data_IF_185267907845
#
_entry.id   IF_185267907845
#
_cell.length_a   1.000
_cell.length_b   1.000
_cell.length_c   1.000
_cell.angle_alpha   90.00
_cell.angle_beta   90.00
_cell.angle_gamma   90.00
#
_symmetry.space_group_name_H-M   'P 1'
#
loop_
_entity.id
_entity.type
_entity.pdbx_description
1 polymer ?
#
# COMPACT_ATOMS: atom_id res chain seq x y z
N UNK A 1 77.56 36.40 40.79
CA UNK A 1 77.78 35.64 38.98
C UNK A 1 77.81 34.40 39.10
N UNK A 2 76.44 34.26 38.72
CA UNK A 2 75.97 33.08 38.08
C UNK A 2 74.76 32.97 37.10
N UNK A 3 75.17 32.70 35.82
CA UNK A 3 73.85 32.32 35.03
C UNK A 3 73.01 31.03 35.27
N UNK A 4 72.20 31.09 35.55
CA UNK A 4 71.06 29.96 35.61
C UNK A 4 70.58 29.62 33.71
N UNK A 5 70.57 28.70 32.95
CA UNK A 5 69.86 28.25 31.66
C UNK A 5 68.94 27.23 31.92
N UNK A 6 68.31 28.09 31.40
CA UNK A 6 66.32 27.82 31.35
C UNK A 6 66.09 26.77 30.34
N UNK A 7 65.85 25.55 30.65
CA UNK A 7 65.84 24.19 29.29
C UNK A 7 64.04 24.68 28.85
N UNK A 8 64.03 25.17 27.50
CA UNK A 8 62.51 24.91 26.97
C UNK A 8 62.52 23.44 26.40
N UNK A 9 61.36 22.86 27.21
CA UNK A 9 60.95 21.80 26.45
C UNK A 9 59.98 22.30 25.43
N UNK A 10 60.05 21.67 24.41
CA UNK A 10 58.79 22.08 22.89
C UNK A 10 58.17 20.71 23.36
N UNK A 11 56.84 21.65 23.92
CA UNK A 11 55.37 20.92 23.59
C UNK A 11 54.73 20.54 22.02
N UNK A 12 55.19 19.34 21.39
CA UNK A 12 54.55 19.54 19.82
C UNK A 12 54.27 17.96 19.34
N UNK A 13 53.31 17.49 20.39
CA UNK A 13 53.13 16.00 19.89
C UNK A 13 51.79 15.73 20.32
N UNK A 14 50.90 16.52 20.60
CA UNK A 14 49.63 16.42 20.86
C UNK A 14 48.34 16.65 20.15
N UNK A 15 48.78 17.16 18.48
CA UNK A 15 47.25 17.16 17.97
C UNK A 15 47.65 16.24 16.60
N UNK A 16 48.49 14.73 16.71
CA UNK A 16 48.34 14.27 15.78
C UNK A 16 47.17 12.97 16.22
N UNK A 17 47.27 12.74 17.13
CA UNK A 17 46.04 11.46 17.57
C UNK A 17 44.54 11.58 17.72
N UNK A 18 44.55 13.00 17.42
CA UNK A 18 42.39 13.14 17.76
C UNK A 18 42.18 13.44 16.34
N UNK A 19 43.09 12.82 15.20
CA UNK A 19 42.66 13.18 13.61
C UNK A 19 42.29 11.45 13.12
N UNK A 20 42.85 10.23 14.23
CA UNK A 20 42.36 9.33 13.53
C UNK A 20 40.97 8.50 14.58
N UNK A 21 40.73 9.00 14.88
CA UNK A 21 38.78 9.22 15.46
C UNK A 21 37.85 8.93 14.56
N UNK A 22 38.20 10.07 13.45
CA UNK A 22 36.68 10.09 13.04
C UNK A 22 36.61 9.43 11.59
N UNK A 23 37.23 8.09 11.85
CA UNK A 23 37.25 7.39 10.46
C UNK A 23 36.14 5.73 10.57
N UNK A 24 35.24 5.90 11.88
CA UNK A 24 34.74 4.43 12.30
C UNK A 24 33.11 4.69 12.07
N UNK A 25 32.86 5.69 11.20
CA UNK A 25 31.48 5.45 11.37
C UNK A 25 31.53 4.95 9.56
N UNK A 26 31.88 4.12 9.09
CA UNK A 26 31.46 3.62 7.44
C UNK A 26 30.26 3.03 7.57
N UNK A 27 28.65 3.90 6.67
CA UNK A 27 27.74 3.54 7.06
C UNK A 27 27.62 2.29 6.42
N UNK A 28 27.61 1.14 6.67
CA UNK A 28 28.00 -0.80 6.09
C UNK A 28 26.23 -0.63 5.38
N UNK A 29 25.87 0.23 4.61
CA UNK A 29 24.51 -0.20 4.08
C UNK A 29 25.16 -0.84 3.10
N UNK A 30 24.05 -2.10 3.16
CA UNK A 30 24.72 -3.06 1.68
C UNK A 30 24.63 -2.55 0.51
N UNK A 31 25.84 -3.18 -0.41
CA UNK A 31 26.01 -3.06 -1.45
C UNK A 31 24.54 -2.81 -2.42
N UNK A 32 24.60 -2.34 -3.84
CA UNK A 32 23.30 -3.10 -4.71
C UNK A 32 23.49 -4.43 -4.99
N UNK A 33 24.78 -5.04 -5.34
CA UNK A 33 25.01 -6.27 -5.77
C UNK A 33 24.96 -7.37 -4.10
N UNK A 34 25.55 -6.98 -2.95
CA UNK A 34 25.03 -7.83 -1.70
C UNK A 34 23.50 -7.84 -1.73
N UNK A 35 22.93 -6.85 -1.99
CA UNK A 35 21.53 -6.76 -1.67
C UNK A 35 20.53 -7.95 -2.34
N UNK A 36 21.13 -8.07 -3.96
CA UNK A 36 20.67 -8.93 -4.63
C UNK A 36 20.89 -10.19 -4.50
N UNK A 37 22.11 -10.43 -3.55
CA UNK A 37 22.33 -11.76 -3.29
C UNK A 37 21.76 -12.20 -2.39
N UNK A 38 21.67 -11.49 -1.73
CA UNK A 38 20.66 -11.76 -0.28
C UNK A 38 18.97 -11.79 -0.79
N UNK A 39 18.59 -11.16 -1.47
CA UNK A 39 17.11 -11.53 -2.35
C UNK A 39 17.21 -12.64 -3.19
N UNK A 40 18.10 -13.30 -3.58
CA UNK A 40 18.59 -14.40 -3.90
C UNK A 40 18.37 -15.86 -3.38
N UNK A 41 19.20 -15.54 -2.03
CA UNK A 41 18.76 -16.26 -1.00
C UNK A 41 17.61 -16.68 -0.49
N UNK A 42 16.63 -15.51 -0.25
CA UNK A 42 15.92 -15.32 0.39
C UNK A 42 14.33 -15.46 -0.50
N UNK A 43 14.76 -15.91 -1.70
CA UNK A 43 13.29 -16.40 -2.61
C UNK A 43 13.21 -17.50 -2.66
N UNK A 44 12.04 -18.39 -2.51
CA UNK A 44 11.77 -19.49 -2.86
C UNK A 44 12.65 -19.83 -3.97
N UNK A 45 12.85 -21.52 -3.44
CA UNK A 45 13.63 -21.93 -4.61
C UNK A 45 12.94 -22.16 -6.03
N UNK A 46 11.65 -22.32 -5.51
CA UNK A 46 10.42 -22.71 -6.83
C UNK A 46 10.30 -21.02 -7.39
N UNK A 47 10.75 -20.12 -7.44
CA UNK A 47 10.62 -18.86 -8.33
C UNK A 47 11.29 -19.04 -9.61
N UNK A 48 10.81 -18.83 -10.46
CA UNK A 48 11.81 -18.54 -12.23
C UNK A 48 12.21 -17.44 -12.06
N UNK A 49 12.90 -16.92 -12.42
CA UNK A 49 14.00 -16.04 -12.76
C UNK A 49 13.87 -14.82 -11.73
N UNK A 50 14.55 -16.01 -10.49
CA UNK A 50 15.41 -15.05 -9.36
C UNK A 50 15.88 -14.11 -9.46
N UNK A 51 16.57 -13.99 -10.70
CA UNK A 51 18.03 -13.43 -10.62
C UNK A 51 17.07 -12.01 -11.36
N UNK A 52 15.90 -11.80 -12.20
CA UNK A 52 15.14 -10.77 -12.59
C UNK A 52 14.31 -10.31 -11.37
N UNK A 53 13.88 -10.92 -10.76
CA UNK A 53 13.13 -10.36 -9.17
C UNK A 53 14.04 -10.05 -8.26
N UNK A 54 15.32 -10.62 -7.85
CA UNK A 54 16.30 -9.74 -7.34
C UNK A 54 16.92 -8.36 -7.74
N UNK A 55 16.53 -8.15 -9.21
CA UNK A 55 16.74 -7.19 -9.39
C UNK A 55 16.61 -5.84 -9.68
N UNK A 56 15.14 -6.39 -10.13
CA UNK A 56 13.62 -5.70 -9.62
C UNK A 56 13.41 -4.91 -8.31
N UNK A 57 13.39 -5.84 -7.50
CA UNK A 57 13.38 -5.69 -6.15
C UNK A 57 14.52 -4.91 -5.83
N UNK A 58 15.70 -4.77 -5.64
CA UNK A 58 16.69 -4.39 -5.50
C UNK A 58 16.68 -2.41 -6.08
N UNK A 59 16.25 -2.81 -7.29
CA UNK A 59 16.43 -1.14 -7.84
C UNK A 59 15.35 -0.30 -7.15
N UNK A 60 14.40 -1.16 -6.91
CA UNK A 60 13.02 -0.50 -6.26
C UNK A 60 13.27 -0.06 -5.15
N UNK A 61 14.05 -0.61 -3.99
CA UNK A 61 14.16 -0.31 -2.79
C UNK A 61 15.13 0.51 -2.53
N UNK A 62 16.16 0.72 -3.48
CA UNK A 62 17.41 1.78 -3.69
C UNK A 62 16.44 2.94 -3.59
N UNK A 63 15.71 3.00 -5.57
CA UNK A 63 15.00 4.11 -6.14
C UNK A 63 14.37 5.09 -4.40
N UNK A 64 13.26 4.23 -3.42
CA UNK A 64 12.56 4.37 -3.43
C UNK A 64 13.57 5.07 -1.54
N UNK A 65 14.45 4.54 -1.38
CA UNK A 65 15.33 4.55 0.15
C UNK A 65 14.73 3.80 0.79
N UNK A 66 14.43 2.89 0.58
CA UNK A 66 13.87 1.62 1.47
C UNK A 66 15.12 1.02 2.22
N UNK A 67 15.61 0.92 3.84
CA UNK A 67 16.47 0.29 3.86
C UNK A 67 16.35 -1.68 3.45
N UNK A 68 17.45 -2.47 2.94
CA UNK A 68 17.39 -3.60 2.60
C UNK A 68 17.52 -4.41 3.62
N UNK A 69 17.16 -3.97 4.80
CA UNK A 69 17.49 -5.23 5.81
C UNK A 69 15.92 -6.55 5.52
N UNK A 70 16.59 -7.75 6.53
CA UNK A 70 15.94 -8.67 6.42
C UNK A 70 13.90 -8.55 6.10
N UNK A 71 14.29 -7.61 7.45
CA UNK A 71 12.51 -7.19 7.61
C UNK A 71 11.95 -6.93 6.44
N UNK A 72 12.26 -5.83 5.75
CA UNK A 72 11.92 -4.72 4.59
C UNK A 72 11.74 -6.06 3.36
N UNK A 73 12.66 -7.12 3.35
CA UNK A 73 13.06 -7.33 2.19
C UNK A 73 12.06 -8.83 2.17
N UNK A 74 11.81 -9.97 3.19
CA UNK A 74 11.19 -10.53 3.54
C UNK A 74 9.27 -10.12 3.52
N UNK A 75 8.90 -8.96 3.30
CA UNK A 75 7.79 -8.30 4.04
C UNK A 75 7.31 -7.96 2.27
N UNK A 76 8.27 -7.48 1.23
CA UNK A 76 8.24 -7.71 0.67
C UNK A 76 7.57 -8.72 -0.50
N UNK A 77 8.37 -9.72 -0.06
CA UNK A 77 8.55 -11.16 -0.98
C UNK A 77 7.43 -12.09 -0.41
N UNK A 78 7.01 -12.04 0.97
CA UNK A 78 5.89 -12.49 1.43
C UNK A 78 4.35 -11.70 0.96
N UNK A 79 4.22 -10.38 0.57
CA UNK A 79 3.51 -10.05 0.04
C UNK A 79 3.34 -10.47 -1.37
N UNK A 80 4.23 -10.56 -2.07
CA UNK A 80 4.58 -10.51 -3.32
C UNK A 80 4.13 -12.54 -3.79
N UNK A 81 4.27 -12.97 -3.00
CA UNK A 81 4.19 -14.47 -3.02
C UNK A 81 2.56 -14.61 -2.67
N UNK A 82 2.01 -13.91 -1.87
CA UNK A 82 0.90 -13.93 -1.45
C UNK A 82 -0.15 -13.65 -2.43
N UNK A 83 0.25 -12.53 -3.44
CA UNK A 83 -0.71 -12.06 -4.04
C UNK A 83 -0.74 -12.70 -5.46
N UNK A 84 0.90 -12.97 -6.38
CA UNK A 84 0.68 -13.23 -7.68
C UNK A 84 1.74 -14.31 -7.57
N UNK A 85 2.26 -15.42 -6.08
CA UNK A 85 2.82 -16.21 -6.52
C UNK A 85 4.23 -16.33 -7.19
N UNK A 86 5.03 -15.00 -7.40
CA UNK A 86 5.59 -14.26 -8.45
C UNK A 86 5.50 -14.14 -9.20
N UNK A 87 4.12 -14.19 -10.09
CA UNK A 87 3.73 -14.06 -11.46
C UNK A 87 3.28 -12.44 -11.54
N UNK A 88 3.78 -11.79 -12.65
CA UNK A 88 3.56 -10.46 -12.82
C UNK A 88 2.23 -10.04 -13.60
N UNK A 89 1.62 -11.35 -14.16
CA UNK A 89 0.47 -10.87 -14.64
C UNK A 89 -0.48 -12.24 -14.08
N UNK A 90 -0.79 -12.84 -12.94
CA UNK A 90 -1.53 -14.08 -12.82
C UNK A 90 -2.65 -14.27 -13.19
N UNK A 91 -2.81 -15.46 -13.90
CA UNK A 91 -4.43 -15.68 -14.81
C UNK A 91 -5.34 -15.82 -13.81
N UNK A 92 -6.36 -15.63 -13.79
CA UNK A 92 -7.89 -15.52 -13.23
C UNK A 92 -8.92 -16.31 -13.97
N UNK A 93 -9.11 -17.80 -13.80
CA UNK A 93 -10.36 -18.41 -14.22
C UNK A 93 -11.30 -18.17 -14.58
N UNK A 94 -12.01 -17.73 -15.90
CA UNK A 94 -13.06 -17.35 -16.19
C UNK A 94 -12.85 -15.42 -15.94
N UNK A 95 -12.40 -14.70 -16.36
CA UNK A 95 -12.34 -13.54 -16.08
C UNK A 95 -13.02 -12.59 -17.13
N UNK A 96 -13.09 -13.14 -18.67
CA UNK A 96 -13.59 -13.11 -19.56
C UNK A 96 -15.17 -12.91 -19.66
N UNK A 97 -15.99 -13.76 -18.69
CA UNK A 97 -16.96 -13.82 -18.55
C UNK A 97 -17.43 -13.13 -16.84
N UNK A 98 -16.64 -13.27 -15.96
CA UNK A 98 -16.54 -12.05 -15.11
C UNK A 98 -16.79 -10.44 -15.49
N UNK A 99 -16.47 -10.16 -16.14
CA UNK A 99 -15.63 -8.60 -16.96
C UNK A 99 -17.12 -8.57 -17.74
N UNK A 100 -17.39 -9.40 -18.90
CA UNK A 100 -18.76 -8.99 -19.72
C UNK A 100 -19.92 -8.96 -18.57
N UNK A 101 -20.00 -9.79 -17.40
CA UNK A 101 -21.17 -9.41 -16.20
C UNK A 101 -21.30 -8.38 -15.72
N UNK A 102 -19.74 -8.14 -14.83
CA UNK A 102 -19.44 -6.46 -14.75
C UNK A 102 -19.67 -5.33 -15.52
N UNK A 103 -19.66 -5.53 -16.85
CA UNK A 103 -20.22 -4.96 -17.56
C UNK A 103 -21.78 -4.35 -17.66
N UNK A 104 -22.44 -5.30 -17.92
CA UNK A 104 -23.98 -5.27 -18.13
C UNK A 104 -24.27 -4.67 -16.62
N UNK A 105 -23.88 -5.27 -15.70
CA UNK A 105 -24.20 -4.76 -14.41
C UNK A 105 -23.79 -3.48 -13.88
N UNK A 106 -23.03 -2.42 -14.36
CA UNK A 106 -22.42 -1.40 -13.97
C UNK A 106 -23.55 -0.47 -15.38
N UNK A 107 -23.33 -1.09 -16.83
CA UNK A 107 -24.08 -0.13 -17.49
C UNK A 107 -25.97 -0.48 -16.85
N UNK A 108 -26.38 -0.99 -16.41
CA UNK A 108 -27.61 -0.99 -15.70
C UNK A 108 -27.87 0.11 -14.48
N UNK A 109 -26.61 0.10 -13.83
CA UNK A 109 -26.85 1.25 -12.52
C UNK A 109 -27.24 2.53 -13.43
N UNK A 110 -26.57 2.97 -14.46
CA UNK A 110 -26.41 3.99 -15.27
C UNK A 110 -27.93 4.08 -16.63
N UNK A 111 -29.18 3.21 -15.93
CA UNK A 111 -30.14 2.80 -16.64
C UNK A 111 -29.66 2.66 -18.26
N UNK A 112 -28.86 1.97 -18.52
CA UNK A 112 -28.29 2.09 -19.81
C UNK A 112 -29.02 0.63 -20.56
N UNK A 113 -29.58 0.82 -21.29
CA UNK A 113 -30.51 -0.81 -21.63
C UNK A 113 -29.26 -2.02 -21.86
N UNK A 114 -29.77 -3.51 -21.99
CA UNK A 114 -29.06 -4.00 -22.61
C UNK A 114 -28.34 -4.38 -24.09
N UNK A 115 -29.49 -4.14 -24.55
CA UNK A 115 -29.40 -4.05 -26.23
C UNK A 115 -28.47 -2.57 -26.73
N UNK A 116 -28.17 -1.93 -26.23
CA UNK A 116 -26.84 -0.97 -26.14
C UNK A 116 -25.86 -1.18 -25.94
N UNK A 117 -25.56 -1.73 -24.95
CA UNK A 117 -23.92 -2.53 -24.56
C UNK A 117 -24.22 -4.01 -25.33
N UNK A 118 -24.77 -4.55 -25.60
CA UNK A 118 -24.50 -5.77 -26.84
C UNK A 118 -24.26 -4.84 -28.22
N UNK A 119 -24.62 -4.23 -28.33
CA UNK A 119 -24.58 -3.56 -29.98
C UNK A 119 -22.86 -2.83 -29.55
N UNK A 120 -22.89 -2.00 -28.63
CA UNK A 120 -21.75 -1.20 -28.39
C UNK A 120 -20.39 -2.99 -28.70
N UNK A 121 -20.45 -3.42 -27.55
CA UNK A 121 -19.76 -5.06 -27.66
C UNK A 121 -19.47 -5.82 -28.95
N UNK A 122 -20.34 -5.79 -29.47
CA UNK A 122 -20.58 -6.51 -30.91
C UNK A 122 -19.43 -5.84 -31.96
N UNK A 123 -19.05 -4.69 -32.11
CA UNK A 123 -18.52 -3.52 -33.08
C UNK A 123 -16.90 -4.30 -32.96
N UNK A 124 -16.42 -4.28 -34.34
CA UNK A 124 -15.14 -4.71 -34.86
C UNK A 124 -14.24 -3.93 -34.14
N UNK A 125 -13.43 -4.45 -33.25
CA UNK A 125 -12.26 -3.58 -32.87
C UNK A 125 -11.16 -3.77 -33.82
N UNK A 126 -9.76 -3.01 -33.78
CA UNK A 126 -8.63 -2.70 -35.09
C UNK A 126 -8.45 -3.76 -35.20
N UNK A 127 -8.29 -5.04 -34.49
CA UNK A 127 -7.76 -6.74 -35.17
C UNK A 127 -8.88 -6.89 -36.21
N UNK A 128 -9.87 -6.85 -35.91
CA UNK A 128 -11.44 -7.69 -36.96
C UNK A 128 -12.07 -8.26 -36.07
N UNK A 129 -11.40 -8.36 -34.27
CA UNK A 129 -12.52 -9.19 -33.99
C UNK A 129 -13.46 -8.47 -33.38
N UNK A 130 -14.87 -8.83 -32.92
CA UNK A 130 -15.68 -7.87 -32.00
C UNK A 130 -15.02 -7.52 -30.73
N UNK A 131 -15.14 -6.32 -29.53
CA UNK A 131 -14.99 -6.14 -28.81
C UNK A 131 -15.08 -7.58 -27.15
N UNK A 132 -16.39 -8.00 -27.60
CA UNK A 132 -16.96 -8.95 -27.07
C UNK A 132 -16.22 -10.59 -27.00
N UNK A 133 -15.81 -10.47 -27.93
CA UNK A 133 -15.05 -11.81 -28.46
C UNK A 133 -13.36 -11.61 -27.65
N UNK A 134 -12.81 -10.62 -27.63
CA UNK A 134 -11.80 -10.22 -26.99
C UNK A 134 -11.67 -10.07 -25.55
N UNK A 135 -13.01 -9.63 -24.98
CA UNK A 135 -13.21 -9.49 -23.51
C UNK A 135 -13.26 -10.78 -23.11
N UNK A 136 -14.27 -11.77 -23.89
CA UNK A 136 -14.45 -13.31 -23.30
C UNK A 136 -13.02 -14.15 -23.50
N UNK A 137 -12.43 -13.80 -23.82
CA UNK A 137 -10.85 -14.55 -24.49
C UNK A 137 -10.13 -14.27 -23.19
N UNK A 138 -10.31 -12.95 -22.11
CA UNK A 138 -8.62 -12.62 -21.88
C UNK A 138 -8.95 -13.39 -20.31
N UNK A 139 -7.17 -13.84 -20.00
CA UNK A 139 -6.94 -14.68 -18.71
C UNK A 139 -6.41 -13.87 -17.68
N UNK A 140 -6.03 -12.76 -17.89
CA UNK A 140 -5.30 -11.71 -16.94
C UNK A 140 -5.72 -10.25 -17.04
N UNK A 141 -5.71 -9.68 -15.74
CA UNK A 141 -6.28 -8.53 -15.41
C UNK A 141 -5.63 -7.33 -16.63
N UNK A 142 -4.16 -7.65 -17.46
CA UNK A 142 -3.61 -7.02 -18.20
C UNK A 142 -3.97 -6.77 -19.37
N UNK A 143 -4.16 -8.03 -20.02
CA UNK A 143 -5.15 -8.43 -21.33
C UNK A 143 -6.57 -7.42 -21.06
N UNK A 144 -7.08 -8.01 -20.10
CA UNK A 144 -8.84 -6.61 -19.76
C UNK A 144 -8.56 -5.43 -19.90
N UNK A 145 -7.31 -5.23 -18.72
CA UNK A 145 -6.95 -3.59 -19.21
C UNK A 145 -6.31 -2.75 -20.31
N UNK A 146 -5.91 -3.62 -21.09
CA UNK A 146 -5.00 -3.22 -22.25
C UNK A 146 -6.42 -3.07 -23.58
N UNK A 147 -7.50 -3.76 -23.63
CA UNK A 147 -8.36 -4.31 -24.68
C UNK A 147 -9.43 -3.01 -23.85
N UNK A 148 -9.64 -2.29 -22.74
CA UNK A 148 -10.47 -1.27 -22.07
C UNK A 148 -9.54 -0.11 -22.63
N UNK A 149 -8.53 0.03 -22.56
CA UNK A 149 -7.37 1.29 -22.90
C UNK A 149 -7.76 1.48 -24.53
N UNK A 150 -7.50 0.06 -25.42
CA UNK A 150 -7.73 0.26 -26.62
C UNK A 150 -9.54 0.81 -26.99
N UNK A 151 -10.61 0.46 -26.31
CA UNK A 151 -11.74 0.37 -26.82
C UNK A 151 -12.43 1.87 -26.54
N UNK A 152 -11.31 2.35 -25.05
CA UNK A 152 -11.41 3.76 -24.85
C UNK A 152 -11.06 4.79 -25.79
N UNK A 153 -9.77 4.72 -26.81
CA UNK A 153 -9.02 5.15 -27.41
C UNK A 153 -9.85 4.96 -28.85
N UNK A 154 -10.83 3.70 -29.33
CA UNK A 154 -11.46 3.95 -30.42
C UNK A 154 -12.46 5.04 -30.87
N UNK A 155 -13.32 5.75 -29.59
CA UNK A 155 -14.40 6.71 -29.46
C UNK A 155 -13.51 7.88 -29.35
N UNK A 156 -14.14 8.85 -30.62
CA UNK A 156 -13.35 10.29 -30.25
C UNK A 156 -13.92 11.10 -28.86
N UNK A 157 -12.19 11.34 -28.23
CA UNK A 157 -12.22 11.93 -26.90
C UNK A 157 -12.87 11.39 -25.65
N UNK A 158 -12.78 9.98 -26.11
CA UNK A 158 -13.11 8.73 -25.26
C UNK A 158 -12.66 8.58 -23.68
N UNK A 159 -10.95 8.56 -23.69
CA UNK A 159 -9.77 9.18 -22.80
C UNK A 159 -10.30 9.74 -21.65
N UNK A 160 -11.16 10.89 -22.03
CA UNK A 160 -11.62 12.04 -21.56
C UNK A 160 -13.32 11.58 -20.65
N UNK A 161 -13.63 11.05 -21.68
CA UNK A 161 -15.37 10.49 -21.37
C UNK A 161 -15.41 9.15 -20.48
N UNK A 162 -14.59 8.45 -20.93
CA UNK A 162 -14.92 7.08 -20.28
C UNK A 162 -13.76 6.70 -19.66
N UNK A 163 -12.25 7.06 -19.44
CA UNK A 163 -11.11 6.34 -19.37
C UNK A 163 -11.45 5.88 -17.26
N UNK A 164 -12.42 6.25 -17.14
CA UNK A 164 -12.50 5.98 -15.33
C UNK A 164 -13.73 5.06 -15.68
N UNK A 165 -14.13 4.10 -16.66
CA UNK A 165 -14.98 3.14 -16.96
C UNK A 165 -13.79 1.55 -16.93
N UNK A 166 -12.93 1.91 -17.50
CA UNK A 166 -11.72 0.87 -17.23
C UNK A 166 -12.39 -0.12 -15.97
N UNK A 167 -12.32 -1.43 -15.75
CA UNK A 167 -12.95 -2.28 -14.81
C UNK A 167 -11.65 -2.67 -13.70
N UNK A 168 -10.53 -2.48 -14.07
CA UNK A 168 -9.34 -2.56 -13.40
C UNK A 168 -8.63 -2.00 -12.39
N UNK A 169 -8.92 -2.17 -11.45
CA UNK A 169 -8.17 -0.87 -11.03
C UNK A 169 -7.28 -1.62 -9.97
N UNK A 170 -6.57 -3.07 -9.93
CA UNK A 170 -5.47 -3.34 -9.35
C UNK A 170 -4.70 -4.26 -10.45
N UNK A 171 -3.36 -4.10 -9.91
CA UNK A 171 -2.78 -5.45 -11.11
C UNK A 171 -1.12 -5.38 -10.69
N UNK A 172 -0.65 -6.39 -11.41
CA UNK A 172 0.86 -6.37 -11.36
C UNK A 172 1.30 -7.40 -10.66
N UNK A 173 2.43 -7.79 -9.83
CA UNK A 173 2.91 -8.96 -9.05
C UNK A 173 2.20 -8.87 -7.54
N UNK A 174 1.95 -7.46 -7.31
CA UNK A 174 1.68 -7.31 -6.23
C UNK A 174 0.24 -6.67 -5.97
N UNK A 175 -0.36 -6.91 -7.11
CA UNK A 175 -1.91 -5.90 -7.25
C UNK A 175 -2.03 -5.07 -6.30
N UNK A 176 -1.38 -3.50 -6.85
CA UNK A 176 -1.48 -2.53 -6.30
C UNK A 176 -2.41 -1.78 -7.03
N UNK A 177 -2.73 -0.50 -5.95
CA UNK A 177 -3.89 -0.03 -6.73
C UNK A 177 -3.54 1.46 -8.05
N UNK A 178 -3.70 1.05 -9.35
CA UNK A 178 -3.24 1.86 -10.14
C UNK A 178 -3.36 3.31 -9.65
N UNK A 179 -4.82 3.93 -9.27
CA UNK A 179 -4.96 5.04 -8.46
C UNK A 179 -3.93 5.27 -7.65
N UNK A 180 -3.59 4.51 -6.86
CA UNK A 180 -2.29 4.71 -6.31
C UNK A 180 -0.68 4.79 -6.99
N UNK A 181 -0.50 4.23 -7.56
CA UNK A 181 0.22 4.53 -8.41
C UNK A 181 0.51 5.50 -9.44
N UNK A 182 -0.45 5.87 -9.73
CA UNK A 182 -0.58 7.70 -10.33
C UNK A 182 -0.89 8.76 -9.71
N UNK A 183 -1.04 8.28 -8.77
CA UNK A 183 -0.91 9.77 -7.36
C UNK A 183 0.44 9.69 -7.05
N UNK A 184 1.32 8.58 -6.33
CA UNK A 184 2.85 8.39 -6.59
C UNK A 184 3.60 8.87 -7.66
N UNK A 185 3.94 8.35 -8.36
CA UNK A 185 4.24 9.03 -9.95
C UNK A 185 3.89 10.80 -10.01
N UNK A 186 2.55 11.34 -9.48
CA UNK A 186 2.79 12.64 -9.24
C UNK A 186 3.42 13.48 -8.23
N UNK A 187 3.71 12.63 -7.72
CA UNK A 187 4.48 13.30 -6.18
C UNK A 187 5.90 12.58 -6.11
N UNK A 188 5.75 12.27 -6.79
CA UNK A 188 7.68 11.11 -6.58
C UNK A 188 7.97 10.92 -8.17
N UNK A 189 9.34 11.59 -9.20
CA UNK A 189 9.75 10.74 -9.83
C UNK A 189 9.87 9.34 -10.03
N UNK A 190 9.28 8.85 -10.91
CA UNK A 190 9.01 7.23 -11.39
C UNK A 190 10.46 6.69 -11.96
N UNK A 191 11.58 5.88 -11.62
CA UNK A 191 12.46 6.19 -11.99
C UNK A 191 12.71 5.68 -13.28
N UNK A 192 11.75 5.21 -14.00
CA UNK A 192 12.03 4.32 -15.21
C UNK A 192 11.41 5.11 -16.53
N UNK A 193 11.50 5.41 -17.59
CA UNK A 193 11.32 5.45 -18.45
C UNK A 193 9.65 5.48 -18.99
N UNK A 194 9.05 6.30 -19.26
CA UNK A 194 7.28 5.63 -19.73
C UNK A 194 7.20 6.45 -21.36
N UNK A 195 8.20 6.86 -22.12
CA UNK A 195 8.03 7.43 -23.37
C UNK A 195 7.21 6.91 -24.37
N UNK A 196 6.67 5.84 -24.25
CA UNK A 196 5.27 5.34 -24.81
C UNK A 196 4.36 4.41 -24.24
N UNK A 197 4.63 4.43 -22.94
CA UNK A 197 3.87 3.53 -21.96
C UNK A 197 2.88 4.40 -20.96
N UNK A 198 2.21 4.34 -19.97
CA UNK A 198 1.71 4.61 -19.67
C UNK A 198 1.73 4.36 -17.68
N UNK A 199 1.97 5.17 -16.53
CA UNK A 199 1.69 4.22 -15.20
C UNK A 199 1.06 3.41 -15.03
N UNK A 200 -0.67 3.41 -15.85
CA UNK A 200 -1.33 2.05 -15.41
C UNK A 200 -0.62 0.79 -16.64
N UNK A 201 0.28 1.04 -17.06
CA UNK A 201 0.65 0.14 -18.02
C UNK A 201 1.99 -0.62 -17.24
N UNK A 202 2.77 0.21 -16.24
CA UNK A 202 4.23 -0.10 -15.95
C UNK A 202 3.51 -0.91 -14.26
N UNK A 203 2.43 -0.18 -13.89
CA UNK A 203 2.05 -1.51 -12.88
C UNK A 203 1.86 -3.15 -13.41
N UNK A 204 1.36 -3.28 -14.48
CA UNK A 204 1.55 -3.97 -15.03
C UNK A 204 2.88 -5.22 -15.40
N UNK A 205 3.79 -4.48 -15.65
CA UNK A 205 5.25 -4.73 -15.22
C UNK A 205 5.61 -5.42 -14.04
N UNK A 206 6.68 -6.27 -14.46
CA UNK A 206 7.45 -7.06 -13.36
C UNK A 206 7.72 -5.82 -12.24
N UNK A 207 8.93 -4.69 -13.15
CA UNK A 207 9.61 -3.63 -12.31
C UNK A 207 8.86 -2.72 -11.99
N UNK A 208 7.58 -2.53 -12.80
CA UNK A 208 6.94 -1.31 -12.45
C UNK A 208 6.11 -1.64 -11.13
N UNK A 209 5.25 -3.08 -11.21
CA UNK A 209 4.24 -3.15 -10.22
C UNK A 209 5.35 -3.98 -8.80
N UNK A 210 6.22 -4.03 -8.78
CA UNK A 210 7.35 -4.34 -7.53
C UNK A 210 7.51 -2.76 -6.97
N UNK A 211 7.80 -1.97 -8.35
CA UNK A 211 8.03 -0.41 -7.37
C UNK A 211 6.92 0.26 -6.65
N UNK A 212 5.70 0.27 -7.15
CA UNK A 212 4.67 0.67 -6.59
C UNK A 212 4.21 -0.21 -5.45
N UNK A 213 4.17 -1.34 -6.12
CA UNK A 213 3.59 -2.13 -4.78
C UNK A 213 4.22 -2.22 -3.24
N UNK A 214 6.03 -2.25 -3.43
CA UNK A 214 7.11 -1.63 -2.55
C UNK A 214 6.16 -0.29 -1.95
N UNK A 215 6.66 0.91 -2.64
CA UNK A 215 6.23 1.98 -1.73
C UNK A 215 4.60 1.74 -1.29
N UNK A 216 3.91 1.34 -1.50
CA UNK A 216 2.67 1.01 -1.21
C UNK A 216 2.45 0.38 0.14
N UNK A 217 3.29 -0.44 0.10
CA UNK A 217 4.15 -1.30 1.38
C UNK A 217 4.26 -0.76 2.75
N UNK A 218 5.30 0.03 1.88
CA UNK A 218 7.15 0.05 2.95
C UNK A 218 7.32 1.66 3.09
N UNK A 219 6.95 2.48 2.17
CA UNK A 219 7.12 4.08 1.98
C UNK A 219 5.84 5.13 2.45
N UNK A 220 5.62 4.70 3.72
CA UNK A 220 5.09 5.52 4.49
C UNK A 220 5.70 5.36 5.94
N UNK A 221 5.74 6.26 7.01
CA UNK A 221 5.79 6.07 8.69
C UNK A 221 4.85 5.51 9.13
N UNK A 222 5.12 4.71 9.62
CA UNK A 222 4.45 4.37 10.84
C UNK A 222 4.87 3.42 11.82
N UNK A 223 4.21 3.59 13.24
CA UNK A 223 5.07 3.15 14.72
C UNK A 223 4.22 1.83 14.43
N UNK A 224 4.47 1.16 14.06
CA UNK A 224 3.83 -0.35 14.30
C UNK A 224 5.18 -1.10 14.92
N UNK A 225 4.86 -2.17 15.70
CA UNK A 225 5.98 -2.80 16.62
C UNK A 225 6.03 -4.24 15.52
N UNK A 226 4.80 -4.49 14.98
CA UNK A 226 5.19 -6.02 14.25
C UNK A 226 4.60 -5.58 12.25
N UNK A 227 5.43 -6.27 11.65
CA UNK A 227 5.14 -5.80 9.90
C UNK A 227 3.58 -6.48 9.29
N UNK A 228 3.09 -7.58 10.89
CA UNK A 228 1.99 -7.79 10.49
C UNK A 228 0.79 -6.35 10.32
N UNK A 229 0.98 -5.65 11.02
CA UNK A 229 0.20 -4.20 10.71
C UNK A 229 0.33 -4.33 9.27
N UNK A 230 0.98 -3.62 9.51
CA UNK A 230 1.55 -3.36 7.39
C UNK A 230 1.19 -4.03 6.78
N UNK A 231 0.60 -5.46 6.73
CA UNK A 231 0.27 -6.43 5.77
C UNK A 231 -1.19 -6.27 5.65
N UNK A 232 -1.70 -5.55 7.19
CA UNK A 232 -3.35 -5.35 7.34
C UNK A 232 -3.61 -4.20 6.30
N UNK A 233 -2.61 -2.99 6.73
CA UNK A 233 -2.96 -1.84 5.78
C UNK A 233 -2.82 -1.76 4.41
N UNK A 234 -1.62 -3.03 4.04
CA UNK A 234 -1.35 -2.95 2.41
C UNK A 234 -2.70 -3.29 1.53
N UNK A 235 -3.87 -4.13 2.22
CA UNK A 235 -4.91 -4.36 2.19
C UNK A 235 -5.94 -3.87 1.88
N UNK A 236 -6.25 -3.38 3.37
CA UNK A 236 -7.64 -1.98 3.85
C UNK A 236 -6.94 -0.31 3.60
N UNK A 237 -5.54 -0.52 3.09
CA UNK A 237 -5.39 1.33 3.29
C UNK A 237 -4.48 2.00 4.26
N UNK A 238 -3.76 2.63 4.12
CA UNK A 238 -2.54 3.17 4.98
C UNK A 238 -3.25 3.28 6.22
N UNK A 239 -2.66 3.19 7.36
CA UNK A 239 -3.20 3.06 9.08
C UNK A 239 -4.50 2.76 9.38
N UNK A 240 -5.17 1.55 8.52
CA UNK A 240 -6.33 1.01 8.88
C UNK A 240 -6.06 0.49 10.02
N UNK A 241 -5.14 -0.36 10.56
CA UNK A 241 -4.85 -0.84 11.84
C UNK A 241 -4.55 -0.05 13.12
N UNK A 242 -4.16 0.96 13.00
CA UNK A 242 -3.82 2.45 13.49
C UNK A 242 -5.20 2.52 13.63
N UNK A 243 -6.25 3.08 13.05
CA UNK A 243 -7.58 3.71 12.75
C UNK A 243 -8.34 2.42 13.60
N UNK A 244 -8.41 1.26 13.36
CA UNK A 244 -9.08 -0.05 14.24
C UNK A 244 -8.98 0.23 15.67
N UNK A 245 -7.82 0.21 16.06
CA UNK A 245 -7.32 0.74 17.30
C UNK A 245 -7.81 1.80 17.75
N UNK A 246 -8.10 2.87 17.43
CA UNK A 246 -8.49 4.18 18.13
C UNK A 246 -10.00 4.06 17.75
N UNK A 247 -10.82 3.35 16.89
CA UNK A 247 -12.00 2.54 16.95
C UNK A 247 -12.37 2.09 18.35
N UNK A 248 -11.24 1.06 18.74
CA UNK A 248 -11.57 0.52 19.71
C UNK A 248 -11.17 1.00 20.84
N UNK A 249 -10.48 2.23 21.08
CA UNK A 249 -10.11 3.13 22.29
C UNK A 249 -11.38 3.88 22.23
N UNK A 250 -11.94 4.37 21.38
CA UNK A 250 -13.38 5.09 21.37
C UNK A 250 -14.67 4.33 21.68
N UNK A 251 -15.03 2.78 21.69
CA UNK A 251 -15.76 2.10 21.99
C UNK A 251 -15.26 1.68 23.25
N UNK A 252 -14.50 1.65 23.66
CA UNK A 252 -13.88 1.37 25.26
C UNK A 252 -13.83 3.18 26.19
N UNK A 253 -13.64 3.99 25.38
CA UNK A 253 -13.97 5.09 25.93
C UNK A 253 -15.44 5.62 26.49
N UNK A 254 -16.29 5.05 25.18
CA UNK A 254 -18.01 5.43 25.37
C UNK A 254 -18.96 4.58 25.62
N UNK A 255 -18.41 3.52 25.62
CA UNK A 255 -19.16 2.07 25.89
C UNK A 255 -20.45 1.62 24.69
N UNK A 256 -19.80 2.64 23.59
CA UNK A 256 -20.36 2.56 23.00
C UNK A 256 -20.06 1.03 21.60
N UNK A 257 -20.29 0.36 21.31
CA UNK A 257 -19.96 -0.59 20.21
C UNK A 257 -19.45 -0.21 18.87
N UNK A 258 -18.52 -0.62 18.17
CA UNK A 258 -17.98 -0.17 16.87
C UNK A 258 -17.49 -1.38 15.80
N UNK A 259 -17.94 -1.15 14.72
CA UNK A 259 -17.05 -1.86 13.40
C UNK A 259 -15.41 -1.11 13.61
N UNK A 260 -14.43 -1.88 13.98
CA UNK A 260 -13.45 -1.49 13.61
C UNK A 260 -12.77 -2.29 12.09
N UNK A 261 -13.07 -1.33 11.67
CA UNK A 261 -13.09 -1.47 10.07
C UNK A 261 -11.56 0.01 9.58
N UNK A 262 -10.86 0.48 10.23
CA UNK A 262 -10.33 1.76 9.86
C UNK A 262 -11.02 2.58 9.55
N UNK A 263 -11.82 3.01 9.65
CA UNK A 263 -12.75 4.10 8.62
C UNK A 263 -13.51 5.04 9.52
N UNK A 264 -12.62 6.20 9.69
CA UNK A 264 -13.36 7.17 10.54
C UNK A 264 -14.42 7.74 10.35
N UNK A 265 -14.26 8.27 9.31
CA UNK A 265 -14.86 9.03 8.40
C UNK A 265 -15.96 7.93 6.79
N UNK A 266 -17.00 8.55 6.89
CA UNK A 266 -18.04 8.26 6.13
C UNK A 266 -18.17 9.01 4.80
N UNK A 267 -18.07 8.75 4.01
CA UNK A 267 -18.32 9.34 2.50
C UNK A 267 -19.57 8.86 1.72
N UNK A 268 -20.67 9.93 1.77
CA UNK A 268 -22.14 9.62 0.81
C UNK A 268 -21.38 9.70 -0.99
N UNK A 269 -21.92 9.15 -1.70
CA UNK A 269 -21.96 9.43 -3.00
C UNK A 269 -23.27 10.59 -2.98
N UNK A 270 -22.94 11.92 -3.67
CA UNK A 270 -23.82 12.54 -4.35
C UNK A 270 -23.73 13.13 -5.97
N UNK A 271 -24.72 13.36 -6.26
CA UNK A 271 -24.43 13.90 -7.57
C UNK A 271 -23.46 15.07 -8.20
N UNK A 272 -23.48 15.52 -7.23
CA UNK A 272 -21.88 16.45 -7.28
C UNK A 272 -20.74 16.39 -7.09
N UNK A 273 -20.55 14.93 -6.46
CA UNK A 273 -19.50 13.76 -5.98
C UNK A 273 -19.30 13.21 -4.56
N UNK A 274 -18.31 13.40 -4.30
CA UNK A 274 -18.46 12.39 -2.21
C UNK A 274 -18.26 14.04 -1.70
N UNK A 275 -19.47 13.57 -0.63
CA UNK A 275 -19.31 14.39 0.61
C UNK A 275 -19.62 13.56 1.74
N UNK A 276 -18.81 14.03 2.79
CA UNK A 276 -18.60 13.14 3.93
C UNK A 276 -19.98 13.31 4.91
N UNK A 277 -19.74 12.12 5.36
CA UNK A 277 -21.30 11.98 6.48
C UNK A 277 -20.71 11.60 7.80
N UNK A 278 -21.39 11.78 8.74
CA UNK A 278 -21.28 11.81 10.29
C UNK A 278 -21.55 10.35 10.60
N UNK A 279 -19.86 9.38 10.89
CA UNK A 279 -19.61 8.17 11.16
C UNK A 279 -20.13 7.69 12.10
N UNK A 280 -20.24 6.23 12.41
CA UNK A 280 -20.76 5.74 13.64
C UNK A 280 -19.39 6.29 14.71
N UNK A 281 -18.47 6.13 14.13
CA UNK A 281 -16.97 6.64 14.77
C UNK A 281 -16.77 8.06 15.79
N UNK A 282 -17.22 9.15 14.57
CA UNK A 282 -16.92 10.50 14.87
C UNK A 282 -18.36 10.74 15.72
N UNK A 283 -19.58 10.11 15.70
CA UNK A 283 -20.44 10.32 16.37
C UNK A 283 -20.45 9.73 18.13
N UNK A 284 -19.80 8.88 18.17
CA UNK A 284 -19.04 8.38 19.38
C UNK A 284 -18.61 9.12 20.00
N UNK A 285 -17.29 9.59 19.45
CA UNK A 285 -16.11 10.57 19.37
C UNK A 285 -16.83 12.17 19.75
N UNK A 286 -17.56 12.38 19.02
CA UNK A 286 -18.50 13.51 19.72
C UNK A 286 -19.46 13.64 21.06
N UNK A 287 -19.83 12.39 21.18
CA UNK A 287 -20.30 12.40 22.53
C UNK A 287 -19.75 12.13 23.62
N UNK A 288 -18.70 12.51 23.57
CA UNK A 288 -17.41 12.83 24.59
C UNK A 288 -16.94 14.09 24.20
N UNK A 289 -16.94 14.75 23.73
CA UNK A 289 -16.85 16.07 23.24
C UNK A 289 -16.30 17.49 24.35
N UNK A 290 -16.87 17.19 25.24
CA UNK A 290 -17.13 17.52 26.86
C UNK A 290 -15.69 17.28 27.31
N UNK A 291 -15.93 16.28 27.60
CA UNK A 291 -14.72 15.24 28.70
C UNK A 291 -13.44 15.73 27.74
N UNK A 292 -13.22 15.69 26.51
CA UNK A 292 -11.85 15.67 25.34
C UNK A 292 -11.88 17.36 25.24
N UNK A 293 -12.44 18.24 26.06
CA UNK A 293 -12.59 19.85 25.59
C UNK A 293 -12.26 20.28 24.11
N UNK A 294 -12.78 19.54 23.44
CA UNK A 294 -12.68 19.81 21.26
C UNK A 294 -13.82 19.81 20.81
N UNK A 295 -13.89 20.76 20.48
CA UNK A 295 -15.35 21.23 19.77
C UNK A 295 -15.49 19.85 18.63
N UNK A 296 -16.85 19.94 17.95
CA UNK A 296 -17.30 18.93 17.25
C UNK A 296 -16.40 19.74 15.65
N UNK A 297 -16.71 20.63 15.24
CA UNK A 297 -15.95 21.17 14.25
C UNK A 297 -14.72 20.51 14.10
N UNK A 298 -13.66 20.80 15.27
CA UNK A 298 -12.34 20.39 15.69
C UNK A 298 -11.86 19.01 15.40
N UNK A 299 -13.31 18.10 15.92
CA UNK A 299 -13.43 16.44 16.10
C UNK A 299 -13.42 16.24 14.71
N UNK A 300 -14.28 16.71 13.58
CA UNK A 300 -14.41 16.38 12.45
C UNK A 300 -13.09 16.70 11.11
N UNK A 301 -12.63 17.68 11.97
CA UNK A 301 -11.34 18.47 11.03
C UNK A 301 -10.22 16.94 11.40
N UNK A 302 -10.02 16.75 12.57
CA UNK A 302 -9.19 16.03 12.65
C UNK A 302 -9.34 14.41 12.33
N UNK A 303 -10.48 14.19 12.44
CA UNK A 303 -10.68 12.66 11.92
C UNK A 303 -10.70 12.91 10.47
N UNK A 304 -10.98 13.89 9.24
CA UNK A 304 -10.79 13.91 8.34
C UNK A 304 -9.11 13.87 7.65
N UNK A 305 -8.16 13.90 9.10
CA UNK A 305 -6.59 13.73 8.57
C UNK A 305 -5.98 12.03 9.17
N UNK A 306 -7.29 11.25 9.55
CA UNK A 306 -7.02 9.93 9.81
C UNK A 306 -6.09 9.06 9.07
N UNK A 307 -5.53 9.12 7.76
CA UNK A 307 -5.20 8.94 6.80
C UNK A 307 -3.60 8.92 6.78
N UNK A 308 -3.36 10.36 7.38
CA UNK A 308 -1.75 11.27 7.82
C UNK A 308 -1.03 10.28 9.02
N UNK A 309 0.34 10.50 8.71
CA UNK A 309 1.49 9.83 9.72
C UNK A 309 0.78 10.77 11.14
N UNK A 310 0.64 12.48 11.45
CA UNK A 310 0.33 13.05 12.43
C UNK A 310 -0.85 12.45 13.12
N UNK A 311 -2.07 11.85 12.69
CA UNK A 311 -2.91 11.76 13.28
C UNK A 311 -3.00 11.27 14.62
N UNK A 312 -2.10 10.07 15.04
CA UNK A 312 -1.49 9.87 15.99
C UNK A 312 -1.08 10.89 17.23
N UNK A 313 -0.49 11.69 16.38
CA UNK A 313 0.38 12.96 17.51
C UNK A 313 -0.85 13.96 17.99
N UNK A 314 -1.95 13.91 17.71
CA UNK A 314 -3.13 14.60 17.88
C UNK A 314 -3.67 14.39 19.61
N UNK A 315 -4.13 15.80 19.69
CA UNK A 315 -4.98 16.05 21.03
C UNK A 315 -6.19 15.04 21.29
N UNK A 316 -7.01 15.16 19.88
CA UNK A 316 -8.09 14.04 19.55
C UNK A 316 -7.65 12.23 20.19
N UNK A 317 -6.61 12.36 19.42
CA UNK A 317 -6.13 10.98 19.64
C UNK A 317 -5.79 10.49 20.83
N UNK A 318 -4.84 11.45 21.32
CA UNK A 318 -4.10 11.18 22.59
C UNK A 318 -5.09 11.00 23.60
N UNK A 319 -6.36 12.37 23.26
CA UNK A 319 -7.25 12.18 24.55
C UNK A 319 -7.89 11.19 24.58
N UNK A 320 -8.30 10.59 23.28
CA UNK A 320 -9.01 9.48 23.42
C UNK A 320 -8.66 8.25 23.85
N UNK A 321 -7.30 8.06 23.89
CA UNK A 321 -6.79 6.61 24.50
C UNK A 321 -6.15 6.79 25.96
N UNK A 322 -6.26 7.90 26.16
CA UNK A 322 -6.43 8.55 28.30
C UNK A 322 -7.66 8.41 28.73
N UNK A 323 -8.41 8.81 28.10
CA UNK A 323 -9.62 8.73 28.52
C UNK A 323 -9.79 6.99 28.83
N UNK A 324 -9.95 6.18 27.74
CA UNK A 324 -9.86 5.17 27.26
C UNK A 324 -9.46 4.22 28.18
N UNK A 325 -8.01 4.04 28.04
CA UNK A 325 -6.85 3.91 29.50
C UNK A 325 -6.97 3.62 30.84
N UNK A 326 -7.53 5.30 31.01
CA UNK A 326 -8.37 5.07 32.95
C UNK A 326 -9.65 4.08 32.79
N UNK A 327 -10.81 4.38 32.07
CA UNK A 327 -11.60 3.24 31.79
C UNK A 327 -11.78 1.76 31.66
N UNK A 328 -10.09 1.76 31.25
CA UNK A 328 -9.64 0.10 31.00
C UNK A 328 -9.20 -0.41 32.12
N UNK A 329 -8.53 0.15 32.88
CA UNK A 329 -7.27 0.19 33.80
C UNK A 329 -6.15 0.07 33.52
N UNK A 330 -6.03 -0.09 32.07
CA UNK A 330 -4.26 -1.00 32.06
C UNK A 330 -4.24 -0.10 29.98
N UNK A 331 -3.11 -0.40 29.88
CA UNK A 331 -3.11 0.50 28.38
C UNK A 331 -3.54 -0.35 27.40
N UNK A 332 -3.72 0.05 26.04
CA UNK A 332 -4.76 -0.58 25.01
C UNK A 332 -3.72 -0.54 23.88
N UNK A 333 -3.46 -1.23 22.92
CA UNK A 333 -2.77 -1.37 21.85
C UNK A 333 -2.85 -0.48 20.40
N UNK A 334 -2.21 0.15 20.20
CA UNK A 334 -2.11 1.31 19.07
C UNK A 334 -2.25 0.79 17.66
N UNK A 335 -2.41 -0.69 17.27
CA UNK A 335 -3.20 -1.03 16.53
C UNK A 335 -3.22 -2.12 16.61
N UNK A 336 -4.43 -2.60 15.79
CA UNK A 336 -5.37 -3.83 15.66
C UNK A 336 -5.82 -4.48 14.47
N UNK A 337 -6.17 -5.52 13.98
CA UNK A 337 -6.79 -6.25 12.45
C UNK A 337 -7.77 -5.40 12.25
N UNK A 338 -7.98 -4.94 11.30
CA UNK A 338 -9.03 -4.17 10.78
C UNK A 338 -9.97 -5.55 10.55
N UNK A 339 -11.56 -5.38 11.32
CA UNK A 339 -12.65 -6.84 10.50
C UNK A 339 -13.18 -6.01 9.14
N UNK A 340 -12.46 -5.82 8.25
CA UNK A 340 -12.84 -6.24 6.98
C UNK A 340 -13.38 -7.27 6.21
N UNK A 341 -14.83 -7.36 5.48
CA UNK A 341 -14.48 -8.83 5.19
C UNK A 341 -14.40 -7.92 3.43
N UNK A 342 -13.13 -8.64 2.73
CA UNK A 342 -12.92 -8.67 1.57
C UNK A 342 -14.19 -9.19 0.40
N UNK A 343 -14.79 -8.15 -0.05
CA UNK A 343 -15.92 -7.99 -0.93
C UNK A 343 -15.10 -8.17 -2.89
N UNK A 344 -14.70 -8.88 -3.76
CA UNK A 344 -14.47 -8.50 -5.10
C UNK A 344 -15.15 -10.24 -6.23
N UNK A 345 -15.85 -9.70 -6.88
CA UNK A 345 -16.45 -10.78 -8.31
C UNK A 345 -15.74 -12.12 -8.04
N UNK A 346 -14.73 -11.86 -7.99
CA UNK A 346 -13.39 -13.18 -7.85
C UNK A 346 -13.40 -13.84 -6.46
N UNK A 347 -14.08 -12.71 -5.52
CA UNK A 347 -13.50 -13.96 -4.11
C UNK A 347 -14.94 -14.87 -4.11
N UNK A 348 -14.94 -15.87 -4.09
CA UNK A 348 -15.74 -17.12 -3.95
C UNK A 348 -16.00 -17.42 -2.45
N UNK A 349 -14.90 -16.86 -1.39
CA UNK A 349 -15.19 -17.34 0.01
C UNK A 349 -15.47 -15.96 1.21
N UNK A 350 -15.77 -16.09 2.37
CA UNK A 350 -16.09 -15.14 3.14
C UNK A 350 -14.59 -15.22 3.48
N UNK A 351 -13.58 -14.26 2.87
CA UNK A 351 -11.74 -13.45 3.34
C UNK A 351 -12.13 -12.30 4.33
N UNK A 352 -10.92 -12.20 4.75
CA UNK A 352 -11.09 -10.79 6.04
C UNK A 352 -9.97 -9.99 5.54
N UNK A 353 -9.51 -8.88 6.08
CA UNK A 353 -8.36 -8.43 5.99
C UNK A 353 -7.41 -9.12 7.53
N UNK A 354 -7.92 -9.31 7.93
CA UNK A 354 -7.42 -10.25 9.54
C UNK A 354 -6.78 -11.46 8.88
N UNK A 355 -7.48 -12.74 7.99
CA UNK A 355 -6.93 -13.64 7.47
C UNK A 355 -6.05 -12.91 6.41
N UNK A 356 -6.26 -12.25 5.22
CA UNK A 356 -4.95 -11.50 4.61
C UNK A 356 -3.69 -11.46 4.99
N UNK A 357 -3.46 -10.47 6.27
CA UNK A 357 -2.65 -10.25 6.71
C UNK A 357 -1.84 -11.26 7.76
N UNK A 358 -2.28 -12.28 8.44
CA UNK A 358 -1.97 -13.44 8.89
C UNK A 358 -1.32 -14.39 8.38
N UNK A 359 -2.45 -14.53 6.64
CA UNK A 359 -1.40 -15.34 5.62
C UNK A 359 -0.06 -14.86 5.12
N UNK A 360 -0.05 -13.51 5.08
CA UNK A 360 1.36 -12.72 4.56
C UNK A 360 2.38 -12.87 5.65
N UNK A 361 1.82 -13.00 6.74
CA UNK A 361 2.29 -12.74 7.90
C UNK A 361 3.26 -14.49 8.48
N UNK A 362 2.96 -15.27 7.89
CA UNK A 362 3.29 -16.53 8.06
C UNK A 362 4.21 -17.05 7.05
N UNK A 363 4.30 -16.26 5.44
CA UNK A 363 5.55 -16.56 4.35
C UNK A 363 6.31 -15.39 5.00
N UNK A 364 6.31 -14.36 6.05
CA UNK A 364 7.46 -13.45 6.02
C UNK A 364 8.13 -14.50 7.33
N UNK A 365 7.51 -15.06 8.28
CA UNK A 365 8.34 -15.51 9.07
C UNK A 365 9.08 -16.43 8.25
N UNK A 366 8.83 -17.49 7.10
CA UNK A 366 9.25 -18.47 6.11
C UNK A 366 10.05 -18.06 5.90
N UNK A 367 10.46 -16.75 5.26
CA UNK A 367 11.37 -16.27 4.74
C UNK A 367 12.56 -15.40 5.66
N UNK A 368 12.17 -14.72 7.15
CA UNK A 368 13.16 -15.01 8.26
C UNK A 368 13.95 -16.08 8.36
N UNK A 369 13.11 -16.86 8.64
CA UNK A 369 14.45 -18.43 8.76
C UNK A 369 15.06 -18.58 7.58
N UNK A 370 14.94 -17.89 6.52
CA UNK A 370 15.90 -18.30 5.41
C UNK A 370 16.78 -17.33 5.80
N UNK A 371 16.14 -16.36 5.93
CA UNK A 371 17.07 -15.01 6.25
C UNK A 371 18.69 -14.70 7.28
N UNK A 372 17.81 -15.93 8.87
CA UNK A 372 18.48 -16.50 9.93
C UNK A 372 19.83 -17.30 9.39
N UNK A 373 19.86 -17.95 8.27
CA UNK A 373 20.21 -18.99 7.78
C UNK A 373 21.63 -17.93 6.64
N UNK A 374 21.81 -17.44 6.21
CA UNK A 374 22.51 -16.11 5.10
C UNK A 374 23.43 -15.61 5.98
#
# INVERSE_FOLDING_TARGET
MTKSLGARIRLAALPVLMLALLSACENNEPTPAETRTKLKHLLPATVKDRDGWAADIQYAVTALKIEPSSQNLCSILAVTEQESTYNANPEVPGLGQIALKEIETRAARFKIPAFIVYGALHFESPNGESWETRIASVRNEKELSDIFEEMIASVPMGKRLLGKLNPVHTGGPMQVSIAYAQAHAKQRPYPYAVENTSIRHEVFSRRGGMYFGIAHLLDYEASYDKPLFRFADFNAGHYASRNAAFQNAVAVATGIGLDLDGDLIRYKKTQNGRKDSLSDTESAVRSMAADLGISNEKIHETLLKSREHGFERSELYLGVFDIAERRNGKPLPRATLPRIRLQSPKITRKLTTEWFATRVNKRYRNCMVRAEKY
#
